data_IF_730449774412
#
_entry.id   IF_730449774412
#
_cell.length_a   1.000
_cell.length_b   1.000
_cell.length_c   1.000
_cell.angle_alpha   90.00
_cell.angle_beta   90.00
_cell.angle_gamma   90.00
#
_symmetry.space_group_name_H-M   'P 1'
#
loop_
_entity.id
_entity.type
_entity.pdbx_description
1 polymer ?
#
# COMPACT_ATOMS: atom_id res chain seq x y z
N UNK A 1 5.67 -20.31 10.84
CA UNK A 1 4.66 -21.59 11.24
C UNK A 1 3.26 -21.04 12.00
N UNK A 2 3.26 -20.12 13.08
CA UNK A 2 2.37 -19.55 13.56
C UNK A 2 1.04 -18.58 12.47
N UNK A 3 1.85 -18.15 11.74
CA UNK A 3 0.81 -16.94 10.63
C UNK A 3 0.61 -18.31 9.60
N UNK A 4 1.27 -19.37 9.32
CA UNK A 4 0.52 -20.08 8.58
C UNK A 4 -0.84 -20.68 8.71
N UNK A 5 -0.43 -21.34 10.42
CA UNK A 5 -1.40 -22.41 11.26
C UNK A 5 -2.97 -21.05 11.25
N UNK A 6 -2.90 -19.54 11.37
CA UNK A 6 -3.62 -18.54 11.42
C UNK A 6 -5.00 -18.65 9.80
N UNK A 7 -3.49 -18.45 8.55
CA UNK A 7 -4.02 -18.87 7.31
C UNK A 7 -5.19 -19.30 7.01
N UNK A 8 -4.62 -20.82 7.72
CA UNK A 8 -5.61 -22.07 7.56
C UNK A 8 -7.26 -21.65 8.53
N UNK A 9 -7.17 -21.58 9.47
CA UNK A 9 -8.23 -20.96 10.09
C UNK A 9 -9.26 -20.32 9.35
N UNK A 10 -9.33 -19.52 8.30
CA UNK A 10 -10.26 -18.58 7.44
C UNK A 10 -10.01 -18.52 5.97
N UNK A 11 -9.47 -19.77 5.59
CA UNK A 11 -9.37 -19.85 4.14
C UNK A 11 -9.47 -19.15 3.28
N UNK A 12 -11.22 -19.18 3.45
CA UNK A 12 -12.14 -18.20 2.94
C UNK A 12 -12.23 -16.26 2.92
N UNK A 13 -11.30 -16.29 3.25
CA UNK A 13 -10.67 -14.46 3.93
C UNK A 13 -9.68 -14.18 3.18
N UNK A 14 -9.96 -12.93 2.80
CA UNK A 14 -8.51 -12.30 1.97
C UNK A 14 -7.94 -11.22 2.89
N UNK A 15 -6.23 -12.24 2.88
CA UNK A 15 -5.61 -11.94 4.20
C UNK A 15 -4.64 -10.23 3.91
N UNK A 16 -4.42 -9.21 4.62
CA UNK A 16 -3.88 -8.28 4.07
C UNK A 16 -2.64 -8.56 5.25
N UNK A 17 -0.98 -8.37 4.36
CA UNK A 17 -0.16 -8.14 5.43
C UNK A 17 0.10 -6.45 5.10
N UNK A 18 0.41 -5.87 6.55
CA UNK A 18 0.47 -4.55 6.92
C UNK A 18 2.47 -4.08 6.68
N UNK A 19 2.64 -2.88 6.99
CA UNK A 19 3.59 -1.95 6.88
C UNK A 19 4.77 -2.84 7.36
N UNK A 20 5.10 -4.02 8.29
CA UNK A 20 6.32 -4.33 8.58
C UNK A 20 6.90 -4.65 7.70
N UNK A 21 6.26 -5.08 6.51
CA UNK A 21 7.17 -5.38 5.25
C UNK A 21 8.29 -3.86 4.92
N UNK A 22 7.82 -3.19 5.02
CA UNK A 22 8.84 -1.84 4.79
C UNK A 22 10.00 -1.78 5.85
N UNK A 23 10.03 -2.92 6.82
CA UNK A 23 11.47 -2.93 7.85
C UNK A 23 12.11 -4.51 7.80
N UNK A 24 11.97 -5.48 6.28
CA UNK A 24 12.17 -6.31 6.58
C UNK A 24 13.50 -6.28 5.63
N UNK A 25 14.48 -6.69 6.13
CA UNK A 25 15.72 -6.54 5.07
C UNK A 25 16.17 -6.88 3.53
N UNK A 26 15.18 -7.55 2.72
CA UNK A 26 15.13 -8.21 1.79
C UNK A 26 13.56 -8.05 1.50
N UNK A 27 13.04 -7.42 1.16
CA UNK A 27 11.52 -7.05 0.86
C UNK A 27 10.75 -7.59 -0.57
N UNK A 28 11.68 -8.16 -1.50
CA UNK A 28 11.14 -8.56 -2.54
C UNK A 28 11.58 -10.39 -1.97
N UNK A 29 12.09 -10.58 -1.11
CA UNK A 29 12.22 -11.80 -1.24
C UNK A 29 11.12 -12.03 0.31
N UNK A 30 11.06 -11.32 1.20
CA UNK A 30 9.97 -11.44 1.81
C UNK A 30 8.29 -11.42 1.27
N UNK A 31 8.20 -10.77 0.18
CA UNK A 31 7.21 -10.51 -0.70
C UNK A 31 6.28 -11.91 -0.99
N UNK A 32 7.66 -12.79 -2.24
CA UNK A 32 7.62 -14.06 -2.41
C UNK A 32 6.94 -15.40 -1.59
N UNK A 33 7.42 -14.96 -0.03
CA UNK A 33 7.58 -15.38 0.96
C UNK A 33 5.36 -15.31 1.00
N UNK A 34 5.58 -14.15 1.46
CA UNK A 34 3.66 -13.62 1.73
C UNK A 34 3.14 -14.60 0.20
N UNK A 35 3.39 -14.50 -0.82
CA UNK A 35 2.49 -14.91 -1.74
C UNK A 35 2.44 -16.56 -1.78
N UNK A 36 3.25 -16.99 -1.54
CA UNK A 36 3.57 -18.60 -1.61
C UNK A 36 2.72 -18.75 0.12
N UNK A 37 2.62 -18.02 0.94
CA UNK A 37 2.00 -18.11 2.40
C UNK A 37 0.37 -18.30 2.05
N UNK A 38 -0.15 -17.15 0.79
CA UNK A 38 -1.31 -17.16 0.42
C UNK A 38 -2.21 -15.85 1.18
N UNK A 39 -0.93 -14.87 1.05
CA UNK A 39 -1.62 -13.23 0.89
C UNK A 39 -2.51 -13.01 -0.56
N UNK A 40 -2.85 -12.27 0.07
CA UNK A 40 -3.31 -11.85 -1.37
C UNK A 40 -3.08 -9.89 -1.64
N UNK A 41 -2.69 -9.77 -0.80
CA UNK A 41 -2.57 -7.91 -0.26
C UNK A 41 -1.43 -7.57 0.53
N UNK A 42 -0.53 -6.46 0.61
CA UNK A 42 0.29 -5.80 0.89
C UNK A 42 0.37 -4.64 1.00
N UNK A 43 0.30 -4.02 2.05
CA UNK A 43 0.12 -2.53 2.89
C UNK A 43 1.67 -2.57 2.84
N UNK A 44 2.12 -1.16 2.31
CA UNK A 44 3.89 -0.69 1.90
C UNK A 44 3.55 0.36 1.67
N UNK A 45 4.85 1.20 1.99
CA UNK A 45 5.24 2.34 1.90
C UNK A 45 6.39 2.53 0.69
N UNK A 46 6.88 1.18 0.08
CA UNK A 46 8.10 0.88 -0.57
C UNK A 46 9.32 0.94 -0.13
N UNK A 47 9.27 0.49 1.29
CA UNK A 47 10.24 0.64 2.66
C UNK A 47 11.09 2.19 2.54
N UNK A 48 10.17 3.00 2.42
CA UNK A 48 10.17 4.94 2.87
C UNK A 48 9.53 5.08 3.05
N UNK A 49 9.64 6.32 3.76
CA UNK A 49 8.97 6.73 5.03
C UNK A 49 7.53 7.07 4.80
N UNK A 50 6.92 7.52 3.43
CA UNK A 50 5.62 7.72 3.14
C UNK A 50 6.24 6.66 1.75
N UNK A 51 4.45 6.46 1.11
CA UNK A 51 4.57 5.99 -0.34
C UNK A 51 4.69 6.96 -1.17
N UNK A 52 4.47 7.59 -1.36
CA UNK A 52 5.08 9.01 -2.13
C UNK A 52 6.62 8.92 -2.29
N UNK A 53 7.17 8.85 -1.39
CA UNK A 53 9.02 8.42 -1.70
C UNK A 53 8.91 6.88 -2.08
N UNK A 54 8.46 5.96 -1.58
CA UNK A 54 8.60 5.08 -2.18
C UNK A 54 7.93 4.25 -3.25
N UNK A 55 7.28 5.46 -3.96
CA UNK A 55 6.43 4.93 -5.23
C UNK A 55 7.14 4.07 -6.22
N UNK A 56 8.63 4.33 -6.93
CA UNK A 56 9.27 3.62 -7.49
C UNK A 56 9.53 2.22 -7.17
N UNK A 57 9.68 1.88 -5.75
CA UNK A 57 9.70 0.71 -5.41
C UNK A 57 8.84 -0.54 -5.42
N UNK A 58 7.70 0.36 -5.09
CA UNK A 58 6.20 -0.26 -4.61
C UNK A 58 5.71 -0.63 -6.46
N UNK A 59 6.07 -0.01 -7.16
CA UNK A 59 5.94 -0.80 -8.88
C UNK A 59 6.78 -1.64 -9.30
N UNK A 60 8.42 -1.39 -8.89
CA UNK A 60 9.22 -2.73 -9.18
C UNK A 60 8.51 -3.70 -8.31
N UNK A 61 8.35 -3.67 -7.16
CA UNK A 61 7.73 -4.92 -5.99
C UNK A 61 6.94 -5.32 -6.81
N UNK A 62 5.57 -4.85 -6.79
CA UNK A 62 4.25 -5.28 -7.85
C UNK A 62 4.73 -5.78 -9.24
N UNK A 63 5.97 -5.49 -10.30
CA UNK A 63 6.33 -5.90 -11.17
C UNK A 63 6.79 -7.72 -11.25
N UNK A 64 7.31 -7.63 -9.79
CA UNK A 64 8.38 -8.73 -9.74
C UNK A 64 7.30 -10.07 -8.51
N UNK A 65 6.21 -9.28 -8.49
CA UNK A 65 4.69 -10.43 -7.51
C UNK A 65 3.70 -10.20 -8.02
N UNK A 66 3.56 -10.59 -9.05
CA UNK A 66 2.31 -10.59 -9.99
C UNK A 66 1.28 -10.98 -9.05
N UNK A 67 1.22 -12.22 -8.28
CA UNK A 67 0.01 -12.62 -7.77
C UNK A 67 -0.09 -11.92 -6.02
N UNK A 68 0.20 -11.05 -5.83
CA UNK A 68 -0.06 -9.89 -4.71
C UNK A 68 -0.07 -8.96 -5.91
N UNK A 69 -1.21 -7.87 -5.07
CA UNK A 69 -1.78 -7.02 -4.84
C UNK A 69 -1.27 -5.94 -3.59
N UNK A 70 -0.20 -5.02 -4.20
CA UNK A 70 0.46 -4.24 -3.24
C UNK A 70 -0.87 -2.91 -3.30
N UNK A 71 -0.72 -2.62 -2.36
CA UNK A 71 -1.97 -1.34 -1.35
C UNK A 71 -0.81 -0.49 -0.84
N UNK A 72 -0.33 0.95 -1.62
CA UNK A 72 0.12 2.59 -1.13
C UNK A 72 -0.62 2.58 0.05
N UNK A 73 0.48 2.89 0.88
CA UNK A 73 0.11 3.12 2.17
C UNK A 73 1.18 3.80 3.41
N UNK A 74 0.97 5.17 3.92
CA UNK A 74 2.16 5.40 4.29
C UNK A 74 2.28 7.16 4.15
N UNK A 75 1.17 7.59 4.97
CA UNK A 75 1.55 9.53 4.86
C UNK A 75 0.83 9.77 3.64
N UNK A 76 0.13 9.33 2.77
CA UNK A 76 -0.92 9.84 1.60
C UNK A 76 -1.84 10.44 2.09
N UNK A 77 -1.60 11.69 2.13
CA UNK A 77 -2.73 13.06 1.73
C UNK A 77 -2.92 13.43 0.61
N UNK A 78 -3.95 14.26 0.90
CA UNK A 78 -4.90 14.96 -0.88
C UNK A 78 -3.74 15.71 -1.58
N UNK A 79 -2.38 16.73 -1.01
CA UNK A 79 -1.60 16.89 -1.66
C UNK A 79 -0.84 16.02 -2.25
N UNK A 80 -0.07 15.08 -1.62
CA UNK A 80 0.64 13.97 -2.10
C UNK A 80 -0.40 13.38 -3.46
N UNK A 81 -0.99 12.69 -2.98
CA UNK A 81 -2.39 11.85 -4.00
C UNK A 81 -2.20 12.98 -5.40
N UNK A 82 -2.53 13.88 -5.25
CA UNK A 82 -2.38 15.21 -6.45
C UNK A 82 -0.91 15.14 -7.10
N UNK A 83 -0.11 15.05 -6.35
CA UNK A 83 1.21 15.12 -7.14
C UNK A 83 1.59 13.59 -7.46
N UNK A 84 1.35 12.43 -7.13
CA UNK A 84 1.13 11.33 -7.67
C UNK A 84 0.68 11.47 -9.20
N UNK A 85 -0.98 11.98 -9.06
CA UNK A 85 -1.55 11.62 -10.08
C UNK A 85 -0.72 13.06 -11.52
N UNK A 86 -0.14 13.27 -11.19
CA UNK A 86 0.50 15.00 -11.80
C UNK A 86 1.52 13.73 -12.32
N UNK A 87 2.45 13.08 -11.64
CA UNK A 87 3.87 12.58 -12.00
C UNK A 87 3.50 11.39 -12.45
N UNK A 88 2.67 10.54 -12.45
CA UNK A 88 2.31 9.33 -12.69
C UNK A 88 0.59 9.36 -13.22
N UNK A 89 0.47 9.61 -14.72
CA UNK A 89 -0.77 9.89 -14.99
C UNK A 89 -1.34 8.63 -15.55
N UNK A 90 -0.75 8.00 -15.83
CA UNK A 90 -0.92 6.51 -16.37
C UNK A 90 -1.11 5.30 -15.45
N UNK A 91 -2.78 5.22 -15.15
CA UNK A 91 -3.10 4.27 -14.35
C UNK A 91 -2.41 3.12 -14.12
N UNK A 92 -1.61 2.57 -15.11
CA UNK A 92 -1.07 1.07 -15.13
C UNK A 92 0.27 1.01 -14.41
N UNK A 93 0.73 2.47 -13.86
CA UNK A 93 1.91 2.58 -13.28
C UNK A 93 1.38 3.02 -11.55
N UNK A 94 0.17 2.48 -10.94
CA UNK A 94 -0.41 2.30 -9.65
C UNK A 94 -0.73 1.22 -8.93
N UNK A 95 0.23 1.12 -7.85
CA UNK A 95 -0.49 -0.05 -7.08
C UNK A 95 -1.78 -0.90 -7.52
N UNK A 96 -1.91 -2.25 -7.50
CA UNK A 96 -2.75 -2.89 -7.70
C UNK A 96 -4.06 -2.85 -7.15
N UNK A 97 -3.70 -3.19 -6.20
CA UNK A 97 -4.88 -2.95 -4.74
C UNK A 97 -5.64 -1.55 -4.12
N UNK A 98 -4.63 -0.15 -4.91
CA UNK A 98 -5.03 0.99 -4.81
C UNK A 98 -4.28 1.75 -3.80
N UNK A 99 -4.80 2.87 -3.37
CA UNK A 99 -4.32 3.95 -2.08
C UNK A 99 -4.93 3.61 -0.97
N UNK A 100 -3.87 3.61 0.72
CA UNK A 100 -4.48 3.72 1.64
C UNK A 100 -4.38 5.34 2.04
N UNK A 101 -5.01 5.99 3.08
CA UNK A 101 -4.96 6.65 3.71
C UNK A 101 -5.84 7.00 5.32
N UNK A 102 -5.05 7.19 6.16
CA UNK A 102 -5.83 7.89 7.46
C UNK A 102 -6.59 9.06 7.58
N UNK A 103 -6.83 9.60 7.07
CA UNK A 103 -7.34 10.55 6.52
C UNK A 103 -6.53 11.62 7.59
N UNK A 104 -5.94 11.58 8.29
CA UNK A 104 -5.14 12.54 9.17
C UNK A 104 -4.18 13.66 8.69
N UNK A 105 -4.95 15.16 8.81
CA UNK A 105 -4.06 16.13 8.16
C UNK A 105 -2.54 16.14 8.65
N UNK A 106 -1.66 17.06 8.14
CA UNK A 106 -0.58 17.46 8.73
C UNK A 106 -0.89 17.94 9.94
N UNK A 107 0.05 17.82 11.01
CA UNK A 107 0.04 18.94 12.24
C UNK A 107 -1.07 18.02 12.74
N UNK A 108 -2.25 16.95 12.67
CA UNK A 108 -2.91 16.62 13.86
C UNK A 108 -2.79 15.14 14.24
N UNK A 109 -3.21 14.66 14.74
CA UNK A 109 -3.41 13.43 15.51
C UNK A 109 -4.80 12.27 15.04
N UNK A 110 -5.85 12.60 14.51
CA UNK A 110 -6.95 12.42 14.21
C UNK A 110 -7.54 12.14 12.77
N UNK A 111 -8.31 11.61 12.64
CA UNK A 111 -8.77 11.61 11.06
C UNK A 111 -9.85 12.53 10.84
N UNK A 112 -9.69 13.26 9.82
CA UNK A 112 -10.64 14.55 9.35
C UNK A 112 -11.69 14.35 7.80
N UNK A 113 -12.74 14.87 8.24
CA UNK A 113 -13.75 14.75 7.19
C UNK A 113 -13.37 15.49 6.01
N UNK A 114 -13.01 16.90 6.06
CA UNK A 114 -12.48 17.66 5.29
C UNK A 114 -11.64 16.93 4.41
N UNK A 115 -10.65 16.17 4.99
CA UNK A 115 -8.98 15.75 4.36
C UNK A 115 -9.24 14.68 3.53
N UNK A 116 -10.67 14.22 4.02
CA UNK A 116 -11.46 12.59 3.37
C UNK A 116 -12.30 13.36 1.88
N UNK A 117 -12.60 13.94 1.88
CA UNK A 117 -13.29 15.15 0.93
C UNK A 117 -12.22 15.25 -0.15
N UNK A 118 -11.02 16.11 0.38
CA UNK A 118 -10.26 16.47 -0.86
C UNK A 118 -10.08 15.07 -1.33
N UNK A 119 -9.22 14.11 -0.79
CA UNK A 119 -9.02 13.06 -1.52
C UNK A 119 -9.79 12.68 -2.37
N UNK A 120 -11.44 12.51 -2.02
CA UNK A 120 -11.78 11.93 -2.92
C UNK A 120 -12.15 12.97 -4.45
N UNK A 121 -12.24 14.28 -3.92
CA UNK A 121 -12.06 15.20 -4.89
C UNK A 121 -11.01 15.04 -5.48
N UNK A 122 -9.92 14.92 -5.47
CA UNK A 122 -8.67 14.62 -6.20
C UNK A 122 -8.79 12.83 -6.87
N UNK A 123 -9.16 12.37 -6.71
CA UNK A 123 -9.27 11.07 -7.54
C UNK A 123 -10.22 11.14 -8.40
N UNK A 124 -11.42 12.02 -7.96
CA UNK A 124 -12.08 12.24 -8.78
C UNK A 124 -11.74 13.01 -10.48
N UNK A 125 -11.15 13.63 -10.53
CA UNK A 125 -10.29 14.93 -10.93
C UNK A 125 -9.13 14.23 -12.41
#
# INVERSE_FOLDING_TARGET
EWLQSILKLAPQKEWVFHRLMDRLPDPVQSLKVLETMGFRRVLSSGGAPSAFEGWENLMAWQAVCPGLELLAGGGLRSGLVRDLMNRYPNRDRWPRAGLHSSCIPEGFDSADEEELNRLLWVLKS
#
